data_IF_988236647995
#
_entry.id   IF_988236647995
#
_cell.length_a   1.000
_cell.length_b   1.000
_cell.length_c   1.000
_cell.angle_alpha   90.00
_cell.angle_beta   90.00
_cell.angle_gamma   90.00
#
_symmetry.space_group_name_H-M   'P 1'
#
loop_
_entity.id
_entity.type
_entity.pdbx_description
1 polymer ?
#
# COMPACT_ATOMS: atom_id res chain seq x y z
N UNK A 1 18.38 -5.52 -2.62
CA UNK A 1 17.18 -4.91 -2.84
C UNK A 1 17.57 -3.67 -1.73
N UNK A 2 18.15 -3.94 -0.96
CA UNK A 2 18.47 -2.59 0.13
C UNK A 2 19.57 -1.68 -0.26
N UNK A 3 20.58 -2.33 -1.26
CA UNK A 3 21.62 -1.48 -1.39
C UNK A 3 21.16 -0.64 -3.22
N UNK A 4 19.58 -0.39 -3.30
CA UNK A 4 19.34 0.08 -4.34
C UNK A 4 17.97 1.03 -3.86
N UNK A 5 17.62 0.82 -3.06
CA UNK A 5 16.50 1.71 -2.08
C UNK A 5 16.72 2.24 -0.86
N UNK A 6 16.47 3.45 -0.28
CA UNK A 6 16.41 4.14 0.87
C UNK A 6 15.39 4.15 1.56
N UNK A 7 15.34 3.71 3.03
CA UNK A 7 13.68 3.71 3.80
C UNK A 7 13.16 5.21 3.69
N UNK A 8 12.39 5.97 3.29
CA UNK A 8 12.23 7.37 3.64
C UNK A 8 11.13 7.62 4.56
N UNK A 9 10.37 6.57 4.90
CA UNK A 9 9.56 6.59 6.11
C UNK A 9 9.47 5.15 6.65
N UNK A 10 8.97 4.76 7.76
CA UNK A 10 8.93 3.83 8.26
C UNK A 10 8.13 3.55 9.36
N UNK A 11 6.12 3.07 8.70
CA UNK A 11 5.71 3.07 10.48
C UNK A 11 4.90 4.44 10.11
N UNK A 12 4.52 4.67 8.47
CA UNK A 12 3.91 5.71 8.55
C UNK A 12 2.41 5.86 8.65
N UNK A 13 2.21 6.85 10.27
CA UNK A 13 0.80 6.70 10.33
C UNK A 13 -0.09 7.91 9.10
N UNK A 14 -1.27 7.60 9.28
CA UNK A 14 -2.09 8.21 8.15
C UNK A 14 -3.39 7.94 8.31
N UNK A 15 -4.10 9.81 8.00
CA UNK A 15 -5.71 9.55 8.86
C UNK A 15 -6.21 10.14 7.54
N UNK A 16 -7.45 9.65 7.36
CA UNK A 16 -8.64 10.43 6.30
C UNK A 16 -9.73 11.03 7.16
N UNK A 17 -9.55 12.48 7.53
CA UNK A 17 -10.12 13.18 8.76
C UNK A 17 -11.79 13.14 8.06
N UNK A 18 -12.10 13.23 6.71
CA UNK A 18 -13.12 13.17 6.13
C UNK A 18 -14.30 12.06 6.22
N UNK A 19 -13.72 10.72 6.28
CA UNK A 19 -14.01 9.46 6.13
C UNK A 19 -14.01 8.82 7.70
N UNK A 20 -12.72 10.01 8.66
CA UNK A 20 -12.70 9.14 9.91
C UNK A 20 -12.40 7.74 9.79
N UNK A 21 -10.86 7.50 9.12
CA UNK A 21 -10.26 6.46 8.46
C UNK A 21 -8.73 6.78 9.09
N UNK A 22 -8.19 5.46 9.54
CA UNK A 22 -6.72 5.55 9.83
C UNK A 22 -6.19 4.35 9.46
N UNK A 23 -4.53 4.75 9.49
CA UNK A 23 -4.08 3.25 8.63
C UNK A 23 -2.54 3.45 9.03
N UNK A 24 -1.48 2.69 9.06
CA UNK A 24 -0.07 2.84 8.61
C UNK A 24 0.25 1.89 7.57
N UNK A 25 0.97 2.44 6.86
CA UNK A 25 2.10 1.48 6.12
C UNK A 25 3.22 1.10 6.68
N UNK A 26 4.00 -0.27 6.56
CA UNK A 26 5.25 -0.39 6.98
C UNK A 26 6.46 0.24 6.65
N UNK A 27 6.62 0.77 5.22
CA UNK A 27 7.72 1.20 4.73
C UNK A 27 7.24 2.26 3.94
N UNK A 28 8.03 3.37 3.24
CA UNK A 28 8.17 4.01 2.07
C UNK A 28 9.55 3.94 1.43
N UNK A 29 9.92 2.97 0.38
CA UNK A 29 11.02 3.19 -0.14
C UNK A 29 10.96 4.28 -1.08
N UNK A 30 12.91 4.82 -1.50
CA UNK A 30 12.67 5.65 -2.51
C UNK A 30 14.44 4.67 -3.57
N UNK A 31 13.59 4.67 -4.36
CA UNK A 31 14.71 4.40 -5.58
C UNK A 31 16.19 5.53 -4.94
N UNK A 32 17.37 5.15 -5.20
CA UNK A 32 18.78 5.86 -4.92
C UNK A 32 18.96 6.75 -6.38
N UNK A 33 18.71 6.07 -7.46
CA UNK A 33 19.53 6.49 -8.76
C UNK A 33 17.99 7.31 -9.65
N UNK A 34 16.62 6.63 -9.51
CA UNK A 34 15.40 7.47 -9.95
C UNK A 34 15.10 8.20 -8.98
N UNK A 35 14.72 7.98 -7.68
CA UNK A 35 13.51 8.81 -6.70
C UNK A 35 12.46 8.37 -6.59
N UNK A 36 11.99 7.43 -7.44
CA UNK A 36 10.86 6.28 -7.65
C UNK A 36 10.68 6.38 -6.50
N UNK A 37 9.53 6.22 -5.87
CA UNK A 37 8.96 5.95 -4.50
C UNK A 37 7.88 4.90 -4.87
N UNK A 38 7.97 4.08 -3.83
CA UNK A 38 7.32 2.39 -3.49
C UNK A 38 6.81 2.32 -2.22
N UNK A 39 5.49 2.26 -2.31
CA UNK A 39 4.79 1.59 -1.21
C UNK A 39 4.88 0.28 -0.56
N UNK A 40 6.02 0.17 0.46
CA UNK A 40 5.82 -1.97 0.96
C UNK A 40 5.53 -1.96 1.63
N UNK A 41 5.26 -3.48 1.86
CA UNK A 41 4.46 -3.91 3.06
C UNK A 41 5.02 -5.31 3.37
N UNK A 42 5.33 -5.53 4.81
CA UNK A 42 6.01 -6.95 4.71
C UNK A 42 4.86 -7.76 5.25
N UNK A 43 5.64 -9.24 4.88
CA UNK A 43 4.37 -10.17 4.96
C UNK A 43 5.25 -11.07 5.34
N UNK A 44 4.68 -11.91 6.47
CA UNK A 44 5.63 -13.40 6.96
C UNK A 44 4.75 -14.46 6.23
N UNK A 45 3.44 -14.30 5.84
CA UNK A 45 2.89 -15.56 5.05
C UNK A 45 3.93 -16.31 3.64
N UNK A 46 3.23 -17.12 3.30
CA UNK A 46 3.95 -17.73 2.52
C UNK A 46 2.89 -17.16 0.82
N UNK A 47 3.55 -17.07 -0.09
CA UNK A 47 3.71 -16.51 -1.28
C UNK A 47 2.29 -17.63 -1.70
N UNK A 48 2.09 -18.63 -1.76
CA UNK A 48 1.32 -19.39 -2.38
C UNK A 48 -0.37 -19.15 -2.48
N UNK A 49 -0.08 -18.70 -0.72
CA UNK A 49 -1.44 -18.48 -0.37
C UNK A 49 -2.38 -17.75 -0.68
N UNK A 50 -1.85 -16.85 -1.57
CA UNK A 50 -2.38 -15.99 -3.06
C UNK A 50 -3.31 -14.85 -2.25
N UNK A 51 -3.45 -14.56 -0.97
CA UNK A 51 -3.89 -13.35 -0.55
C UNK A 51 -4.10 -12.34 -1.58
N UNK A 52 -5.14 -11.88 -2.17
CA UNK A 52 -5.23 -10.51 -2.47
C UNK A 52 -4.96 -9.22 -2.12
N UNK A 53 -3.13 -8.52 -1.84
CA UNK A 53 -3.21 -7.57 -1.18
C UNK A 53 -4.07 -6.28 -1.85
N UNK A 54 -4.42 -6.16 -3.29
CA UNK A 54 -4.84 -4.84 -4.13
C UNK A 54 -5.28 -4.01 -2.63
N UNK A 55 -6.50 -4.67 -2.63
CA UNK A 55 -7.44 -3.62 -1.49
C UNK A 55 -6.65 -3.58 -0.35
N UNK A 56 -5.77 -4.14 0.26
CA UNK A 56 -4.79 -3.06 1.44
C UNK A 56 -3.94 -2.16 0.74
N UNK A 57 -3.44 -2.72 -0.35
CA UNK A 57 -2.43 -1.10 -0.45
C UNK A 57 -3.07 0.41 -0.85
N UNK A 58 -4.77 -0.56 -1.94
CA UNK A 58 -5.70 0.59 -2.70
C UNK A 58 -5.68 1.58 -1.32
N UNK A 59 -6.49 0.91 0.04
CA UNK A 59 -6.20 1.54 1.18
C UNK A 59 -5.08 2.68 1.64
N UNK A 60 -4.13 1.79 1.99
CA UNK A 60 -2.99 2.88 2.04
C UNK A 60 -2.44 3.74 0.91
N UNK A 61 -2.35 3.72 -0.40
CA UNK A 61 -2.16 4.68 -1.47
C UNK A 61 -3.10 5.55 -1.19
N UNK A 62 -4.48 5.58 -0.86
CA UNK A 62 -5.35 6.52 -0.96
C UNK A 62 -5.19 7.77 0.58
N UNK A 63 -5.31 6.83 1.89
CA UNK A 63 -4.62 7.28 3.09
C UNK A 63 -3.45 8.48 2.04
N UNK A 64 -1.73 7.79 1.45
CA UNK A 64 -1.06 8.52 1.46
C UNK A 64 -1.32 9.97 0.42
N UNK A 65 -2.31 9.48 -0.27
CA UNK A 65 -2.54 10.49 -1.49
C UNK A 65 -3.04 11.94 -0.60
N UNK A 66 -4.23 11.48 0.68
CA UNK A 66 -5.03 12.24 1.89
C UNK A 66 -4.21 13.32 2.49
N UNK A 67 -2.93 12.80 2.84
CA UNK A 67 -1.91 13.28 3.56
C UNK A 67 -0.87 14.07 2.93
N UNK A 68 -0.23 13.49 2.10
CA UNK A 68 0.30 13.91 1.21
C UNK A 68 0.13 13.86 -0.61
N UNK A 69 -0.62 14.84 -0.62
CA UNK A 69 -1.06 14.82 -2.18
C UNK A 69 0.05 15.34 -3.45
N UNK A 70 0.97 15.41 -2.63
CA UNK A 70 2.33 15.90 -3.95
C UNK A 70 2.97 14.61 -3.74
N UNK A 71 3.12 13.63 -3.68
CA UNK A 71 3.45 12.21 -3.74
C UNK A 71 3.19 11.66 -4.47
N UNK A 72 4.09 10.84 -5.59
CA UNK A 72 3.80 10.27 -6.65
C UNK A 72 4.50 8.51 -6.72
N UNK A 73 3.72 7.75 -5.86
CA UNK A 73 4.30 6.23 -5.95
C UNK A 73 3.98 5.83 -7.34
N UNK A 74 5.45 5.02 -7.83
CA UNK A 74 5.74 4.13 -8.60
C UNK A 74 5.25 2.83 -8.68
N UNK A 75 5.22 2.37 -7.50
CA UNK A 75 4.54 1.22 -7.16
C UNK A 75 4.18 0.97 -5.31
N UNK A 76 3.71 -0.44 -5.27
CA UNK A 76 3.21 -0.47 -4.01
C UNK A 76 3.23 -2.27 -3.94
N UNK A 77 4.46 -2.71 -3.72
CA UNK A 77 5.13 -4.18 -3.07
C UNK A 77 4.79 -4.71 -1.59
N UNK A 78 4.52 -5.95 -2.06
CA UNK A 78 4.60 -6.72 -0.66
C UNK A 78 5.47 -7.78 -1.08
N UNK A 79 6.22 -7.40 0.47
CA UNK A 79 7.54 -8.30 0.14
C UNK A 79 7.17 -9.65 1.19
N UNK A 80 7.34 -10.60 0.85
CA UNK A 80 6.57 -12.29 1.68
C UNK A 80 8.69 -12.23 2.03
N UNK A 81 9.17 -12.55 3.63
CA UNK A 81 9.43 -13.45 3.86
C UNK A 81 9.59 -14.65 4.63
N UNK A 82 10.24 -15.53 3.73
CA UNK A 82 10.02 -16.76 3.85
C UNK A 82 10.86 -17.77 3.96
N UNK A 83 11.18 -18.70 4.94
CA UNK A 83 12.22 -20.02 4.85
C UNK A 83 13.11 -19.85 3.57
N UNK A 84 12.55 -20.04 2.73
CA UNK A 84 13.47 -19.98 1.21
C UNK A 84 13.46 -18.29 1.11
N UNK A 85 13.69 -17.40 1.66
CA UNK A 85 14.09 -16.18 1.19
C UNK A 85 12.79 -15.04 1.10
N UNK A 86 13.22 -14.10 0.77
CA UNK A 86 12.24 -13.07 0.07
C UNK A 86 11.67 -12.99 -1.11
N UNK A 87 10.77 -13.04 -1.42
CA UNK A 87 9.65 -12.73 -2.61
C UNK A 87 8.93 -11.47 -2.73
N UNK A 88 8.73 -11.05 -3.89
CA UNK A 88 8.04 -9.76 -3.53
C UNK A 88 6.86 -9.96 -5.23
N UNK A 89 6.07 -9.58 -4.56
CA UNK A 89 4.90 -8.97 -5.82
C UNK A 89 4.67 -7.61 -5.44
N UNK A 90 4.34 -6.64 -6.59
CA UNK A 90 4.15 -5.50 -7.31
C UNK A 90 2.53 -5.25 -7.97
N UNK A 91 1.98 -3.95 -7.33
CA UNK A 91 0.75 -3.59 -7.76
C UNK A 91 1.19 -2.32 -8.29
N UNK A 92 0.12 -1.48 -9.47
CA UNK A 92 -0.37 -0.34 -9.38
C UNK A 92 -0.39 -0.23 -8.98
N UNK A 93 -0.32 1.46 -8.22
CA UNK A 93 -0.66 2.09 -6.98
C UNK A 93 -2.51 2.53 -7.22
N UNK A 94 -2.72 3.29 -8.72
CA UNK A 94 -3.56 3.68 -9.21
C UNK A 94 -4.90 2.30 -9.55
N UNK A 95 -4.55 1.55 -10.06
CA UNK A 95 -5.35 0.32 -9.98
C UNK A 95 -5.87 -0.14 -8.31
N UNK A 96 -5.22 -0.05 -7.52
CA UNK A 96 -4.75 -0.25 -6.30
C UNK A 96 -5.87 0.71 -5.72
N UNK A 97 -5.76 1.55 -5.83
CA UNK A 97 -6.70 2.62 -5.28
C UNK A 97 -7.70 2.38 -5.87
N UNK A 98 -8.20 2.38 -6.80
CA UNK A 98 -9.08 2.38 -7.75
C UNK A 98 -10.25 1.57 -7.09
N UNK A 99 -9.63 0.52 -6.98
CA UNK A 99 -10.32 -0.87 -6.39
C UNK A 99 -10.99 -0.71 -5.08
N UNK A 100 -10.29 -0.08 -4.26
CA UNK A 100 -10.24 -0.15 -2.65
C UNK A 100 -11.24 1.23 -2.64
N UNK A 101 -11.38 2.15 -3.39
CA UNK A 101 -12.06 3.20 -3.52
C UNK A 101 -13.93 2.48 -4.10
N UNK A 102 -13.93 1.42 -4.91
CA UNK A 102 -14.54 1.01 -5.39
C UNK A 102 -15.53 0.36 -4.27
N UNK A 103 -14.56 -0.56 -3.70
CA UNK A 103 -15.10 -1.92 -2.83
C UNK A 103 -15.72 -0.70 -1.47
N UNK A 104 -15.28 0.14 -1.49
CA UNK A 104 -15.52 1.04 -0.47
C UNK A 104 -17.39 1.78 -0.70
N UNK A 105 -16.99 2.38 -1.52
CA UNK A 105 -18.62 2.75 -1.81
C UNK A 105 -19.06 1.48 -1.96
N UNK A 106 -19.02 0.37 -2.62
CA UNK A 106 -19.94 -0.70 -2.55
C UNK A 106 -20.67 -0.91 -0.85
N UNK A 107 -19.38 -1.01 -0.15
CA UNK A 107 -19.47 -1.18 1.39
C UNK A 107 -20.62 -0.29 2.17
N UNK A 108 -20.68 0.68 1.56
CA UNK A 108 -21.69 1.69 2.27
C UNK A 108 -22.86 2.01 1.76
N UNK A 109 -22.91 1.73 0.40
CA UNK A 109 -23.81 1.53 -0.03
C UNK A 109 -24.87 0.80 0.37
N UNK A 110 -24.52 -1.19 0.56
CA UNK A 110 -25.38 -1.73 1.16
C UNK A 110 -25.50 -1.42 3.19
N UNK A 111 -24.35 -0.44 3.43
CA UNK A 111 -25.06 -0.38 5.05
C UNK A 111 -25.91 0.68 5.17
N UNK A 112 -26.15 1.24 3.75
CA UNK A 112 -27.26 2.68 3.54
C UNK A 112 -28.56 2.00 3.48
N UNK A 113 -28.71 0.73 2.96
CA UNK A 113 -29.93 0.49 2.36
C UNK A 113 -30.64 -0.93 3.79
N UNK A 114 -31.58 -0.50 3.86
CA UNK A 114 -33.08 -0.48 5.12
C UNK A 114 -33.50 -1.53 4.73
#
# INVERSE_FOLDING_TARGET
MWETWDCVANELRMVDRKRDIAGSCDVILQHKDTGMLCLADFKTQEVYKKKNHRLQMGGYVSLLYQNYPTVDLWSCRVIYITPDGIKTQDYNPQECMYDYEEARTLYFSKQVKF
#
